data_IF_622739156706
#
_entry.id   IF_622739156706
#
_cell.length_a   1.000
_cell.length_b   1.000
_cell.length_c   1.000
_cell.angle_alpha   90.00
_cell.angle_beta   90.00
_cell.angle_gamma   90.00
#
_symmetry.space_group_name_H-M   'P 1'
#
loop_
_entity.id
_entity.type
_entity.pdbx_description
1 polymer ?
#
# COMPACT_ATOMS: atom_id res chain seq x y z
N UNK A 1 10.47 11.04 -10.48
CA UNK A 1 10.30 9.61 -10.19
C UNK A 1 10.46 9.87 -8.11
N UNK A 2 8.98 9.60 -8.04
CA UNK A 2 8.60 9.43 -6.72
C UNK A 2 8.07 8.08 -5.98
N UNK A 3 8.08 7.82 -4.48
CA UNK A 3 7.74 6.71 -3.57
C UNK A 3 7.00 7.27 -2.42
N UNK A 4 5.87 6.73 -2.50
CA UNK A 4 5.08 6.58 -1.68
C UNK A 4 4.98 5.49 -0.15
N UNK A 5 5.02 5.05 1.04
CA UNK A 5 4.79 3.99 1.37
C UNK A 5 3.77 3.89 2.12
N UNK A 6 3.02 2.93 2.13
CA UNK A 6 1.50 2.75 2.79
C UNK A 6 1.54 1.42 3.61
N UNK A 7 2.47 0.76 3.55
CA UNK A 7 2.73 -0.23 5.07
C UNK A 7 4.30 -0.75 4.90
N UNK A 8 4.87 -1.57 5.66
CA UNK A 8 6.13 -1.88 6.43
C UNK A 8 7.14 -0.58 6.58
N UNK A 9 6.16 0.36 6.64
CA UNK A 9 6.92 1.87 7.29
C UNK A 9 6.97 1.83 8.73
N UNK A 10 7.85 1.50 9.79
CA UNK A 10 8.12 1.31 10.85
C UNK A 10 6.94 0.06 11.65
N UNK A 11 6.87 -0.75 10.53
CA UNK A 11 6.16 -2.32 10.85
C UNK A 11 6.63 -3.11 10.34
N UNK A 12 6.44 -4.18 10.60
CA UNK A 12 6.53 -5.55 9.66
C UNK A 12 5.76 -5.75 8.26
N UNK A 13 4.44 -5.74 8.66
CA UNK A 13 3.19 -5.99 8.08
C UNK A 13 2.71 -5.15 6.88
N UNK A 14 1.84 -5.37 5.61
CA UNK A 14 1.16 -4.39 5.46
C UNK A 14 1.68 -4.02 3.88
N UNK A 15 3.06 -4.12 3.69
CA UNK A 15 3.89 -3.63 2.77
C UNK A 15 3.04 -3.31 1.08
N UNK A 16 3.30 -2.47 0.90
CA UNK A 16 2.36 -1.30 0.09
C UNK A 16 3.41 -0.38 -0.69
N UNK A 17 3.67 -0.44 -1.19
CA UNK A 17 4.74 0.95 -1.83
C UNK A 17 4.23 1.28 -3.45
N UNK A 18 3.84 2.25 -3.52
CA UNK A 18 3.65 3.09 -4.58
C UNK A 18 4.37 3.95 -5.28
N UNK A 19 5.23 3.62 -6.84
CA UNK A 19 5.89 3.90 -6.95
C UNK A 19 5.44 4.94 -8.60
N UNK A 20 5.89 6.06 -8.36
CA UNK A 20 5.64 6.89 -9.60
C UNK A 20 6.22 7.33 -10.91
N UNK A 21 6.77 6.95 -11.93
CA UNK A 21 7.74 7.00 -12.42
C UNK A 21 7.30 7.19 -14.27
N UNK A 22 7.75 7.85 -14.48
CA UNK A 22 7.40 7.98 -16.31
C UNK A 22 5.98 8.18 -16.48
N UNK A 23 5.42 9.21 -15.93
CA UNK A 23 3.54 8.64 -16.20
C UNK A 23 3.19 7.81 -15.52
N UNK A 24 3.60 6.89 -15.15
CA UNK A 24 2.65 5.59 -14.79
C UNK A 24 2.54 5.61 -13.21
N UNK A 25 2.44 4.56 -12.77
CA UNK A 25 1.64 4.37 -11.37
C UNK A 25 1.82 2.55 -11.14
N UNK A 26 2.55 2.41 -10.21
CA UNK A 26 3.52 1.06 -9.93
C UNK A 26 2.97 0.37 -8.49
N UNK A 27 2.21 -0.34 -8.23
CA UNK A 27 2.54 -1.25 -7.17
C UNK A 27 3.10 -1.78 -6.56
N UNK A 28 4.01 -1.91 -5.96
CA UNK A 28 4.77 -2.79 -5.19
C UNK A 28 4.55 -2.99 -3.97
N UNK A 29 4.39 -4.35 -3.96
CA UNK A 29 3.63 -5.75 -3.33
C UNK A 29 2.31 -4.86 -2.79
N UNK A 30 1.46 -5.86 -2.21
CA UNK A 30 -0.17 -5.46 -1.89
C UNK A 30 -0.18 -6.39 -0.36
N UNK A 31 0.88 -6.51 0.03
CA UNK A 31 0.40 -7.27 1.68
C UNK A 31 -0.70 -6.77 2.65
N UNK A 32 -0.89 -7.56 3.34
CA UNK A 32 -1.99 -7.44 4.10
C UNK A 32 -1.09 -6.75 5.72
N UNK A 33 -2.33 -6.36 6.38
CA UNK A 33 -1.71 -5.56 7.39
C UNK A 33 -2.36 -7.08 8.90
N UNK A 34 -1.37 -7.34 9.85
CA UNK A 34 -1.82 -8.59 10.82
C UNK A 34 -1.43 -7.84 12.42
N UNK A 35 -2.17 -8.32 12.97
CA UNK A 35 -2.01 -7.86 14.46
C UNK A 35 -3.57 -7.70 15.04
N UNK A 36 -3.58 -6.55 15.54
CA UNK A 36 -4.95 -6.40 16.10
C UNK A 36 -6.05 -6.28 15.16
N UNK A 37 -7.18 -7.35 15.26
CA UNK A 37 -7.88 -7.61 14.42
C UNK A 37 -8.83 -6.21 13.84
N UNK A 38 -9.24 -5.38 14.75
CA UNK A 38 -9.73 -4.52 13.88
C UNK A 38 -9.15 -3.54 13.30
N UNK A 39 -8.06 -2.55 13.45
CA UNK A 39 -7.46 -2.02 12.57
C UNK A 39 -6.56 -2.75 11.85
N UNK A 40 -6.34 -4.09 11.64
CA UNK A 40 -5.87 -4.73 10.32
C UNK A 40 -7.26 -4.92 9.73
N UNK A 41 -8.63 -5.33 9.96
CA UNK A 41 -9.36 -5.40 9.14
C UNK A 41 -9.56 -4.05 8.60
N UNK A 42 -9.59 -2.83 9.08
CA UNK A 42 -10.25 -1.44 8.33
C UNK A 42 -8.75 -1.36 7.73
N UNK A 43 -7.90 -1.17 7.69
CA UNK A 43 -6.52 -1.09 6.98
C UNK A 43 -6.70 -1.76 5.92
N UNK A 44 -6.89 -3.43 5.78
CA UNK A 44 -7.23 -4.38 4.91
C UNK A 44 -8.39 -4.02 3.52
N UNK A 45 -9.38 -3.66 3.84
CA UNK A 45 -10.05 -3.32 3.23
C UNK A 45 -10.81 -2.08 2.38
N UNK A 46 -10.08 -1.05 2.11
CA UNK A 46 -9.86 0.08 1.80
C UNK A 46 -8.25 0.61 1.25
N UNK A 47 -7.99 0.94 -0.02
CA UNK A 47 -6.80 1.77 -0.40
C UNK A 47 -6.22 2.88 -0.16
N UNK A 48 -5.17 3.23 0.23
CA UNK A 48 -5.35 4.82 0.59
C UNK A 48 -5.04 5.31 -1.43
N UNK A 49 -4.79 4.88 -1.62
CA UNK A 49 -4.93 5.47 -3.95
C UNK A 49 -6.28 4.67 -4.33
N UNK A 50 -5.96 5.43 -5.40
CA UNK A 50 -7.52 4.84 -6.54
C UNK A 50 -6.52 3.47 -7.25
N UNK A 51 -6.92 2.65 -6.94
CA UNK A 51 -6.81 0.88 -7.63
C UNK A 51 -6.91 1.17 -8.93
N UNK A 52 -7.41 2.15 -9.91
CA UNK A 52 -7.71 1.98 -11.37
C UNK A 52 -7.27 2.72 -11.73
N UNK A 53 -5.88 3.95 -11.28
CA UNK A 53 -5.11 4.16 -11.60
C UNK A 53 -3.73 3.56 -11.86
N UNK A 54 -3.53 2.44 -11.54
CA UNK A 54 -2.39 1.76 -11.59
C UNK A 54 -2.20 1.21 -12.78
N UNK A 55 -1.05 1.17 -13.32
CA UNK A 55 -0.80 0.19 -14.77
C UNK A 55 -0.25 -1.02 -14.21
#
# INVERSE_FOLDING_TARGET
>A
MKITFYGAAQTVTGSKHLLEINGKKILLDCGLHQGHRKESEKLNREFPFNPGELD
#
